data_IF_157931182816
#
_entry.id   IF_157931182816
#
_cell.length_a   1.000
_cell.length_b   1.000
_cell.length_c   1.000
_cell.angle_alpha   90.00
_cell.angle_beta   90.00
_cell.angle_gamma   90.00
#
_symmetry.space_group_name_H-M   'P 1'
#
loop_
_entity.id
_entity.type
_entity.pdbx_description
1 polymer ?
#
# COMPACT_ATOMS: atom_id res chain seq x y z
N UNK A 1 -5.99 11.72 -24.78
CA UNK A 1 -6.32 10.45 -24.70
C UNK A 1 -4.54 10.28 -25.19
N UNK A 2 -3.95 10.21 -23.76
CA UNK A 2 -2.32 9.81 -23.63
C UNK A 2 -2.24 8.80 -25.14
N UNK A 3 -0.91 8.94 -25.70
CA UNK A 3 -0.30 7.60 -26.56
C UNK A 3 -0.41 5.99 -24.94
N UNK A 4 -0.84 5.08 -25.55
CA UNK A 4 -0.51 3.86 -24.88
C UNK A 4 0.43 3.00 -26.06
N UNK A 5 1.78 4.15 -26.93
CA UNK A 5 2.66 3.52 -27.12
C UNK A 5 3.94 2.97 -25.81
N UNK A 6 3.38 2.80 -25.04
CA UNK A 6 4.50 2.20 -24.15
C UNK A 6 6.03 2.80 -23.80
N UNK A 7 5.62 4.45 -24.47
CA UNK A 7 6.72 5.35 -24.01
C UNK A 7 6.73 5.59 -22.87
N UNK A 8 8.17 6.12 -21.97
CA UNK A 8 8.45 6.54 -20.94
C UNK A 8 7.90 8.30 -20.97
N UNK A 9 7.08 8.34 -20.10
CA UNK A 9 6.43 10.08 -20.04
C UNK A 9 8.21 10.39 -19.49
N UNK A 10 8.36 11.90 -20.02
CA UNK A 10 9.41 12.65 -20.09
C UNK A 10 9.93 12.97 -18.78
N UNK A 11 8.68 13.24 -17.45
CA UNK A 11 8.75 13.32 -16.48
C UNK A 11 9.03 12.57 -15.39
N UNK A 12 8.88 10.90 -15.70
CA UNK A 12 9.09 9.57 -14.95
C UNK A 12 10.56 8.86 -15.39
N UNK A 13 11.12 9.49 -15.89
CA UNK A 13 13.04 8.98 -16.46
C UNK A 13 13.78 9.70 -15.14
N UNK A 14 13.34 10.70 -14.25
CA UNK A 14 14.48 10.94 -13.10
C UNK A 14 13.51 10.32 -11.87
N UNK A 15 12.65 10.05 -11.77
CA UNK A 15 12.07 9.47 -10.75
C UNK A 15 12.45 7.95 -10.34
N UNK A 16 12.46 7.78 -8.66
CA UNK A 16 12.68 6.56 -8.27
C UNK A 16 11.28 5.94 -8.52
N UNK A 17 11.42 4.80 -8.92
CA UNK A 17 9.99 3.72 -9.03
C UNK A 17 10.22 2.81 -8.24
N UNK A 18 9.39 1.88 -7.42
CA UNK A 18 8.92 0.71 -6.26
C UNK A 18 7.43 0.14 -6.33
N UNK A 19 8.06 -0.85 -6.72
CA UNK A 19 6.64 -1.90 -6.95
C UNK A 19 6.70 -2.78 -5.52
N UNK A 20 5.32 -2.41 -4.91
CA UNK A 20 5.61 -3.15 -3.26
C UNK A 20 4.05 -4.27 -3.54
N UNK A 21 4.45 -5.26 -3.05
CA UNK A 21 3.31 -6.27 -2.64
C UNK A 21 3.01 -6.47 -1.67
N UNK A 22 1.55 -5.80 -2.04
CA UNK A 22 0.50 -6.06 -0.08
C UNK A 22 0.74 -7.67 0.44
N UNK A 23 -0.10 -7.51 1.42
CA UNK A 23 -0.04 -9.13 1.89
C UNK A 23 -1.04 -10.20 1.79
N UNK A 24 -1.63 -9.23 0.70
CA UNK A 24 -2.60 -9.74 -0.18
C UNK A 24 -3.29 -9.38 -1.31
N UNK A 25 -4.23 -9.92 -2.02
CA UNK A 25 -4.08 -9.62 -3.66
C UNK A 25 -4.48 -8.24 -3.34
N UNK A 26 -4.03 -7.03 -4.63
CA UNK A 26 -3.89 -5.61 -4.79
C UNK A 26 -5.13 -4.92 -4.20
N UNK A 27 -6.11 -5.56 -5.16
CA UNK A 27 -8.02 -4.98 -5.53
C UNK A 27 -8.38 -4.67 -4.06
N UNK A 28 -8.65 -6.40 -3.36
CA UNK A 28 -9.33 -6.00 -1.60
C UNK A 28 -8.01 -5.19 -1.23
N UNK A 29 -6.77 -5.26 -1.15
CA UNK A 29 -5.91 -4.20 -0.19
C UNK A 29 -6.44 -3.00 -0.59
N UNK A 30 -6.39 -2.15 -2.25
CA UNK A 30 -6.77 -1.22 -2.21
C UNK A 30 -8.26 -0.88 -1.63
N UNK A 31 -9.45 -1.45 -1.55
CA UNK A 31 -10.74 -1.25 -1.03
C UNK A 31 -10.65 -0.90 -0.23
N UNK A 32 -9.75 -1.60 0.74
CA UNK A 32 -9.74 -1.43 2.63
C UNK A 32 -9.27 -0.54 2.25
N UNK A 33 -7.79 -0.20 2.12
CA UNK A 33 -7.36 1.26 1.94
C UNK A 33 -8.32 2.59 1.90
N UNK A 34 -8.66 2.29 0.51
CA UNK A 34 -10.06 3.59 0.57
C UNK A 34 -11.06 3.82 1.67
N UNK A 35 -11.43 2.69 1.95
CA UNK A 35 -12.48 2.42 3.20
C UNK A 35 -12.26 2.95 4.61
N UNK A 36 -10.64 2.98 4.67
CA UNK A 36 -9.54 3.44 6.02
C UNK A 36 -10.05 4.84 5.54
N UNK A 37 -9.64 5.32 4.40
CA UNK A 37 -9.74 7.08 4.45
C UNK A 37 -7.84 7.13 3.68
N UNK A 38 -7.41 5.86 3.75
CA UNK A 38 -6.09 6.13 2.89
C UNK A 38 -5.86 7.25 1.62
N UNK A 39 -4.81 7.71 1.45
CA UNK A 39 -4.34 9.27 0.91
C UNK A 39 -3.33 8.55 -0.37
N UNK A 40 -2.87 9.27 -1.20
CA UNK A 40 -2.43 9.29 -2.71
C UNK A 40 -0.77 9.46 -2.01
N UNK A 41 -0.31 10.20 -1.17
CA UNK A 41 0.71 10.25 -0.41
C UNK A 41 0.83 9.01 0.93
N UNK A 42 2.04 8.16 1.10
CA UNK A 42 2.32 7.23 1.80
C UNK A 42 3.59 7.77 2.25
N UNK A 43 4.13 7.50 3.59
CA UNK A 43 5.61 7.23 4.00
C UNK A 43 5.87 5.22 3.67
N UNK A 44 7.02 5.35 3.07
CA UNK A 44 7.12 3.94 3.26
C UNK A 44 8.81 3.74 4.23
N UNK A 45 8.68 2.44 4.84
CA UNK A 45 9.57 2.19 5.73
C UNK A 45 9.83 0.63 5.78
N UNK A 46 11.31 0.52 5.02
CA UNK A 46 12.34 -0.73 5.22
C UNK A 46 11.98 -1.64 6.38
N UNK A 47 11.50 -3.00 5.90
CA UNK A 47 10.99 -3.82 6.63
C UNK A 47 10.13 -3.68 7.89
N UNK A 48 10.17 -4.82 8.87
CA UNK A 48 8.71 -4.61 9.36
C UNK A 48 8.76 -4.03 10.69
N UNK A 49 7.82 -2.45 10.25
CA UNK A 49 7.64 -1.32 11.25
C UNK A 49 6.01 -1.38 11.90
N UNK A 50 5.67 -2.27 10.96
CA UNK A 50 4.21 -1.64 11.34
C UNK A 50 3.35 -1.67 12.67
N UNK A 51 4.57 -2.26 13.34
CA UNK A 51 3.77 -2.29 15.13
C UNK A 51 4.68 -0.98 15.66
N UNK A 52 5.51 -0.72 15.30
CA UNK A 52 6.16 0.35 16.14
C UNK A 52 5.38 2.05 15.19
N UNK A 53 5.20 1.84 14.21
CA UNK A 53 4.10 3.17 13.39
C UNK A 53 2.82 2.96 14.48
N UNK A 54 1.88 1.64 14.61
CA UNK A 54 1.06 1.89 15.43
C UNK A 54 1.06 2.06 17.12
N UNK A 55 2.58 1.45 17.28
CA UNK A 55 2.47 2.11 19.01
C UNK A 55 2.78 3.51 19.24
N UNK A 56 3.39 4.34 17.97
CA UNK A 56 3.20 6.12 17.83
C UNK A 56 1.97 6.10 17.88
N UNK A 57 1.31 5.61 16.84
CA UNK A 57 -0.17 6.02 17.13
C UNK A 57 -1.30 6.42 18.24
N UNK A 58 -0.95 5.17 18.85
CA UNK A 58 -1.64 4.53 20.19
C UNK A 58 -0.94 6.05 21.32
N UNK A 59 0.12 6.03 21.24
CA UNK A 59 0.59 7.01 21.98
C UNK A 59 0.12 8.51 22.00
N UNK A 60 0.31 8.79 20.98
CA UNK A 60 -0.29 10.05 20.63
C UNK A 60 -1.99 10.38 20.64
N UNK A 61 -2.99 9.23 21.01
CA UNK A 61 -4.43 9.64 21.24
C UNK A 61 -4.92 9.26 19.49
N UNK A 62 -3.80 8.75 18.60
CA UNK A 62 -4.48 8.70 17.05
C UNK A 62 -5.26 6.99 17.04
N UNK A 63 -6.31 7.62 16.09
CA UNK A 63 -6.84 5.84 15.33
C UNK A 63 -5.66 5.21 14.92
N UNK A 64 -5.86 4.00 14.99
CA UNK A 64 -4.74 3.25 14.00
C UNK A 64 -5.38 2.42 13.37
N UNK A 65 -5.92 2.17 12.10
CA UNK A 65 -5.81 0.86 11.16
C UNK A 65 -5.12 -0.07 10.63
N UNK A 66 -4.94 -1.08 10.82
CA UNK A 66 -4.06 -2.24 10.03
C UNK A 66 -4.78 -2.81 8.99
N UNK A 67 -3.98 -2.83 7.98
CA UNK A 67 -4.50 -3.80 6.78
C UNK A 67 -3.82 -5.00 6.69
N UNK A 68 -4.26 -6.27 7.36
CA UNK A 68 -3.83 -7.37 7.01
C UNK A 68 -3.95 -8.18 6.29
N UNK A 69 -3.16 -9.28 5.93
CA UNK A 69 -3.59 -10.54 4.99
C UNK A 69 -4.45 -11.46 5.68
N UNK A 70 -6.39 -11.42 5.64
CA UNK A 70 -7.01 -12.08 6.18
C UNK A 70 -6.78 -13.67 5.45
N UNK A 71 -6.53 -14.55 6.33
CA UNK A 71 -5.86 -15.82 6.67
C UNK A 71 -6.82 -16.75 5.50
N UNK A 72 -8.24 -16.06 4.99
CA UNK A 72 -9.15 -16.94 3.85
C UNK A 72 -8.86 -16.32 2.72
N UNK A 73 -7.56 -15.72 2.42
CA UNK A 73 -7.40 -15.18 1.02
C UNK A 73 -5.98 -15.76 0.34
N UNK A 74 -5.69 -16.76 1.23
CA UNK A 74 -4.47 -17.77 0.42
C UNK A 74 -5.36 -19.12 -0.21
N UNK A 75 -6.44 -19.12 0.03
CA UNK A 75 -7.12 -20.76 -0.56
C UNK A 75 -7.76 -20.46 -1.43
N UNK A 76 -6.90 -19.99 -2.39
CA UNK A 76 -7.01 -20.48 -4.03
C UNK A 76 -6.38 -21.65 -4.83
N UNK A 77 -7.02 -22.84 -5.04
CA UNK A 77 -6.96 -24.21 -5.24
C UNK A 77 -5.78 -23.93 -6.81
N UNK A 78 -4.76 -24.75 -6.84
CA UNK A 78 -4.19 -24.45 -8.02
C UNK A 78 -4.97 -25.34 -9.30
#
# INVERSE_FOLDING_TARGET
>A
MLPEDGALAPGMRDVVRAWIRPPCPVAPFLEAYSRAGGTHHSALLLGDRAEAVAAFGRMNGLEVVRLEAQPQSCRGKI
#
